data_IF_940437991572
#
_entry.id   IF_940437991572
#
_cell.length_a   1.000
_cell.length_b   1.000
_cell.length_c   1.000
_cell.angle_alpha   90.00
_cell.angle_beta   90.00
_cell.angle_gamma   90.00
#
_symmetry.space_group_name_H-M   'P 1'
#
loop_
_entity.id
_entity.type
_entity.pdbx_description
1 polymer ?
#
# COMPACT_ATOMS: atom_id res chain seq x y z
N UNK A 1 2.45 10.75 18.55
CA UNK A 1 2.72 10.19 17.30
C UNK A 1 4.44 9.35 17.00
N UNK A 2 4.51 7.75 17.18
CA UNK A 2 5.44 7.98 17.12
C UNK A 2 6.27 7.88 16.28
N UNK A 3 7.57 8.86 15.95
CA UNK A 3 7.99 8.84 14.48
C UNK A 3 8.52 8.38 13.55
N UNK A 4 8.93 7.15 13.99
CA UNK A 4 9.03 5.89 13.29
C UNK A 4 8.30 5.52 12.24
N UNK A 5 6.56 5.53 12.91
CA UNK A 5 5.42 5.34 12.12
C UNK A 5 4.63 6.72 10.81
N UNK A 6 5.25 7.71 11.57
CA UNK A 6 4.90 8.91 10.73
C UNK A 6 5.93 8.61 9.11
N UNK A 7 7.43 8.68 9.88
CA UNK A 7 8.79 8.55 8.70
C UNK A 7 7.76 7.05 7.79
N UNK A 8 7.51 5.91 8.20
CA UNK A 8 7.28 5.16 7.01
C UNK A 8 5.94 5.29 6.36
N UNK A 9 5.08 5.59 6.95
CA UNK A 9 3.90 6.64 6.08
C UNK A 9 4.31 7.34 4.83
N UNK A 10 5.51 8.42 5.37
CA UNK A 10 5.33 9.40 4.51
C UNK A 10 6.86 8.55 3.22
N UNK A 11 7.53 7.83 3.68
CA UNK A 11 8.49 6.94 2.63
C UNK A 11 7.56 6.12 1.84
N UNK A 12 6.49 5.58 2.13
CA UNK A 12 5.51 4.91 1.40
C UNK A 12 4.91 5.41 0.10
N UNK A 13 4.36 6.64 1.10
CA UNK A 13 3.32 7.56 0.68
C UNK A 13 4.28 8.63 -0.38
N UNK A 14 5.51 8.60 -0.66
CA UNK A 14 6.11 9.47 -1.78
C UNK A 14 6.16 9.22 -2.83
N UNK A 15 6.11 7.99 -3.02
CA UNK A 15 6.31 7.60 -4.67
C UNK A 15 4.85 7.94 -5.34
N UNK A 16 3.75 7.89 -4.41
CA UNK A 16 2.57 7.68 -5.06
C UNK A 16 2.15 9.54 -5.44
N UNK A 17 2.90 10.10 -4.48
CA UNK A 17 2.72 11.93 -4.45
C UNK A 17 3.74 12.08 -5.56
N UNK A 18 4.91 11.67 -5.94
CA UNK A 18 5.89 11.89 -6.92
C UNK A 18 5.26 11.33 -8.34
N UNK A 19 4.58 10.33 -8.20
CA UNK A 19 3.28 9.82 -9.59
C UNK A 19 2.38 11.08 -9.53
N UNK A 20 1.51 10.90 -8.73
CA UNK A 20 0.65 12.21 -9.05
C UNK A 20 0.63 13.33 -9.83
N UNK A 21 1.95 14.21 -9.10
CA UNK A 21 2.45 15.69 -9.50
C UNK A 21 3.16 15.57 -10.79
N UNK A 22 3.12 14.51 -11.42
CA UNK A 22 4.15 14.14 -12.90
C UNK A 22 5.62 14.20 -12.70
N UNK A 23 6.30 13.94 -11.60
CA UNK A 23 7.78 13.99 -11.21
C UNK A 23 7.98 12.46 -12.15
N UNK A 24 7.58 12.06 -11.81
CA UNK A 24 7.91 10.41 -12.79
C UNK A 24 6.79 10.42 -14.21
N UNK A 25 7.33 10.40 -14.99
CA UNK A 25 6.85 10.31 -16.06
C UNK A 25 6.21 8.76 -16.76
N UNK A 26 4.77 9.28 -16.89
CA UNK A 26 3.83 7.89 -16.99
C UNK A 26 3.29 7.90 -18.52
N UNK A 27 4.52 8.06 -19.45
CA UNK A 27 3.52 8.43 -21.19
C UNK A 27 3.86 6.82 -21.60
N UNK A 28 4.99 6.00 -20.91
CA UNK A 28 4.66 4.12 -20.66
C UNK A 28 3.78 3.63 -19.74
N UNK A 29 3.30 3.97 -19.21
CA UNK A 29 2.14 3.46 -18.44
C UNK A 29 0.96 3.64 -19.02
N UNK A 30 1.03 4.98 -19.63
CA UNK A 30 -0.32 4.98 -20.29
C UNK A 30 -0.66 4.55 -22.07
N UNK A 31 0.60 4.09 -22.54
CA UNK A 31 0.41 2.89 -23.72
C UNK A 31 0.88 1.29 -23.44
N UNK A 32 1.12 0.88 -22.05
CA UNK A 32 0.85 0.17 -21.54
C UNK A 32 -0.53 -0.66 -21.28
N UNK A 33 -1.08 0.68 -20.48
CA UNK A 33 -2.55 0.39 -20.31
C UNK A 33 -3.44 0.37 -21.65
N UNK A 34 -3.05 0.64 -22.63
CA UNK A 34 -3.98 0.78 -24.02
C UNK A 34 -3.39 -0.67 -24.50
N UNK A 35 -2.06 -0.73 -24.74
CA UNK A 35 -1.49 -2.18 -24.87
C UNK A 35 -2.55 -3.58 -24.02
N UNK A 36 -2.61 -3.18 -23.03
CA UNK A 36 -3.71 -4.15 -22.74
C UNK A 36 -5.50 -4.33 -22.80
N UNK A 37 -5.27 -3.73 -23.93
CA UNK A 37 -7.03 -3.24 -24.08
C UNK A 37 -7.56 -2.42 -23.46
N UNK A 38 -6.83 -1.46 -23.00
CA UNK A 38 -8.39 -0.63 -22.41
C UNK A 38 -7.96 0.58 -23.58
N UNK A 39 -9.82 1.01 -23.78
CA UNK A 39 -10.17 1.76 -24.91
C UNK A 39 -9.15 2.83 -25.07
N UNK A 40 -8.92 3.36 -25.98
CA UNK A 40 -7.54 4.62 -26.39
C UNK A 40 -8.29 6.04 -25.70
N UNK A 41 -10.03 6.42 -26.05
CA UNK A 41 -10.45 7.66 -25.22
C UNK A 41 -10.68 7.33 -23.76
N UNK A 42 -10.61 5.95 -23.22
CA UNK A 42 -10.52 6.09 -22.06
C UNK A 42 -9.08 6.78 -21.15
N UNK A 43 -8.09 6.17 -21.49
CA UNK A 43 -6.87 6.24 -21.30
C UNK A 43 -6.08 7.27 -20.30
N UNK A 44 -6.97 8.62 -21.69
CA UNK A 44 -6.64 10.39 -19.85
C UNK A 44 -7.44 9.67 -19.11
N UNK A 45 -8.78 9.86 -19.25
CA UNK A 45 -9.52 9.32 -18.11
C UNK A 45 -9.33 8.68 -17.03
N UNK A 46 -8.55 7.68 -17.02
CA UNK A 46 -7.76 6.30 -15.95
C UNK A 46 -6.42 6.84 -15.64
N UNK A 47 -6.15 7.58 -16.35
CA UNK A 47 -4.58 8.06 -16.05
C UNK A 47 -4.69 9.28 -14.67
N UNK A 48 -5.82 10.04 -15.12
CA UNK A 48 -6.40 11.19 -14.23
C UNK A 48 -7.18 10.49 -12.69
N UNK A 49 -7.90 9.93 -12.99
CA UNK A 49 -8.66 9.46 -11.99
C UNK A 49 -7.44 8.37 -11.07
N UNK A 50 -6.33 8.05 -11.82
CA UNK A 50 -4.64 7.12 -11.13
C UNK A 50 -4.28 8.04 -10.25
N UNK A 51 -4.12 9.28 -11.14
CA UNK A 51 -3.56 10.59 -10.08
C UNK A 51 -3.92 11.23 -9.20
N UNK A 52 -5.20 11.81 -9.22
CA UNK A 52 -6.00 11.91 -8.48
C UNK A 52 -6.48 11.18 -7.37
N UNK A 53 -6.17 10.02 -7.02
CA UNK A 53 -6.19 8.64 -5.97
C UNK A 53 -4.95 8.78 -5.71
N UNK A 54 -3.65 8.90 -5.98
CA UNK A 54 -2.67 8.83 -5.67
C UNK A 54 -2.37 10.20 -4.57
N UNK A 55 -2.63 10.90 -5.28
CA UNK A 55 -2.66 12.07 -4.66
C UNK A 55 -3.38 12.49 -3.29
N UNK A 56 -4.82 12.26 -3.42
CA UNK A 56 -5.58 12.29 -2.36
C UNK A 56 -5.18 11.31 -1.03
N UNK A 57 -4.93 9.94 -1.35
CA UNK A 57 -4.90 8.64 0.13
C UNK A 57 -3.46 8.80 0.01
N UNK A 58 -2.17 9.40 -0.60
CA UNK A 58 -1.06 9.59 -0.84
C UNK A 58 -1.12 10.82 0.52
N UNK A 59 -1.46 12.39 0.44
CA UNK A 59 -1.72 12.96 1.27
C UNK A 59 -2.35 12.67 3.17
N UNK A 60 -3.61 11.92 2.80
CA UNK A 60 -4.34 10.88 3.48
C UNK A 60 -2.96 10.16 4.69
N UNK A 61 -2.88 9.65 4.02
CA UNK A 61 -1.47 8.72 4.34
C UNK A 61 -0.17 9.42 5.26
N UNK A 62 -0.10 10.03 4.50
CA UNK A 62 0.87 10.88 5.36
C UNK A 62 0.54 11.95 6.84
N UNK A 63 -0.51 12.78 6.47
CA UNK A 63 -1.31 13.38 7.57
C UNK A 63 -1.88 12.39 8.68
N UNK A 64 -2.67 11.12 8.48
CA UNK A 64 -2.63 9.99 9.31
C UNK A 64 -4.30 9.96 9.18
N UNK A 65 -4.47 10.56 8.43
CA UNK A 65 -6.19 10.48 8.30
C UNK A 65 -6.69 9.32 7.26
N UNK A 66 -7.30 8.72 8.53
CA UNK A 66 -8.03 7.61 7.82
C UNK A 66 -7.04 5.94 7.02
N UNK A 67 -5.37 6.72 7.86
CA UNK A 67 -4.28 5.96 7.10
C UNK A 67 -4.54 4.63 6.68
N UNK A 68 -5.20 4.01 7.41
CA UNK A 68 -6.04 1.99 6.73
C UNK A 68 -6.67 2.65 5.39
N UNK A 69 -7.78 3.37 5.31
CA UNK A 69 -8.28 3.25 3.91
C UNK A 69 -7.37 3.50 3.25
N UNK A 70 -6.91 4.83 2.88
CA UNK A 70 -5.60 5.46 2.28
C UNK A 70 -4.79 4.30 1.85
N UNK A 71 -3.82 3.68 2.41
CA UNK A 71 -3.08 2.43 2.33
C UNK A 71 -3.85 1.19 1.57
N UNK A 72 -5.18 0.99 1.94
CA UNK A 72 -5.81 0.03 1.47
C UNK A 72 -6.79 0.40 -0.68
N UNK A 73 -6.15 1.80 -0.30
CA UNK A 73 -6.91 2.21 -1.62
C UNK A 73 -5.58 2.45 -2.63
N UNK A 74 -4.96 2.56 -1.97
CA UNK A 74 -3.40 2.58 -2.60
C UNK A 74 -2.69 1.30 -3.03
N UNK A 75 -3.14 -0.27 -2.25
CA UNK A 75 -2.61 -0.93 -2.47
C UNK A 75 -3.21 -1.93 -3.21
N UNK A 76 -4.77 -1.36 -3.47
CA UNK A 76 -5.65 -2.01 -4.82
C UNK A 76 -5.30 -1.07 -6.01
N UNK A 77 -5.18 -0.10 -6.11
CA UNK A 77 -4.44 0.90 -6.98
C UNK A 77 -3.04 -0.03 -7.33
N UNK A 78 -2.17 0.08 -6.79
CA UNK A 78 -0.66 -0.62 -6.60
C UNK A 78 -0.66 -2.08 -7.61
N UNK A 79 -2.35 -3.07 -7.38
CA UNK A 79 -2.12 -4.69 -7.91
C UNK A 79 -2.18 -3.61 -9.12
N UNK A 80 -3.14 -3.51 -10.35
CA UNK A 80 -3.49 -3.77 -11.28
C UNK A 80 -2.31 -2.82 -12.16
N UNK A 81 -2.17 -1.39 -12.02
CA UNK A 81 -0.58 -0.76 -11.91
C UNK A 81 0.50 -1.27 -12.31
N UNK A 82 0.48 -2.39 -11.24
CA UNK A 82 2.11 -3.71 -11.44
C UNK A 82 1.87 -4.05 -12.57
N UNK A 83 0.64 -4.84 -12.87
CA UNK A 83 0.68 -5.71 -13.72
C UNK A 83 0.61 -5.19 -14.87
N UNK A 84 0.06 -4.16 -15.02
CA UNK A 84 -0.19 -3.36 -16.39
C UNK A 84 1.42 -2.65 -17.04
N UNK A 85 2.06 -2.21 -16.00
CA UNK A 85 3.48 -1.27 -15.99
C UNK A 85 4.93 -2.39 -16.42
N UNK A 86 4.84 -3.18 -15.85
CA UNK A 86 5.78 -4.07 -15.43
C UNK A 86 5.18 -5.75 -15.54
N UNK A 87 5.03 -6.04 -16.76
CA UNK A 87 5.21 -7.43 -17.29
C UNK A 87 6.13 -7.99 -17.50
N UNK A 88 7.13 -7.98 -16.84
CA UNK A 88 8.74 -8.98 -16.90
C UNK A 88 8.89 -9.93 -17.37
N UNK A 89 7.42 -11.08 -17.38
CA UNK A 89 7.36 -12.03 -18.32
C UNK A 89 7.63 -11.83 -20.15
N UNK A 90 7.46 -10.47 -20.41
CA UNK A 90 7.12 -10.16 -21.88
C UNK A 90 8.47 -10.25 -22.36
N UNK A 91 9.11 -9.11 -21.13
CA UNK A 91 10.61 -9.20 -21.84
C UNK A 91 11.79 -10.27 -21.62
N UNK A 92 12.89 -10.06 -22.23
CA UNK A 92 14.04 -10.59 -22.42
C UNK A 92 15.72 -9.89 -22.11
N UNK A 93 16.85 -10.54 -21.59
CA UNK A 93 18.03 -9.70 -21.77
C UNK A 93 17.94 -8.40 -20.35
N UNK A 94 18.65 -7.77 -20.76
CA UNK A 94 18.51 -6.44 -19.83
C UNK A 94 17.48 -5.82 -19.31
N UNK A 95 16.68 -5.80 -20.27
CA UNK A 95 15.26 -5.02 -20.21
C UNK A 95 14.47 -5.83 -18.86
N UNK A 96 14.62 -7.58 -19.15
CA UNK A 96 13.92 -8.10 -18.10
C UNK A 96 14.15 -7.89 -16.90
N UNK A 97 15.61 -7.77 -16.81
CA UNK A 97 16.47 -7.30 -14.91
C UNK A 97 15.45 -6.13 -14.56
N UNK A 98 15.31 -5.07 -15.61
CA UNK A 98 14.76 -3.68 -15.30
C UNK A 98 13.64 -3.50 -15.03
N UNK A 99 12.50 -4.77 -15.38
CA UNK A 99 11.28 -4.93 -15.48
C UNK A 99 11.01 -5.41 -14.06
N UNK A 100 11.75 -7.02 -13.41
CA UNK A 100 11.52 -7.35 -12.55
C UNK A 100 12.27 -6.53 -11.21
N UNK A 101 12.84 -5.44 -11.41
CA UNK A 101 13.53 -4.98 -10.21
C UNK A 101 11.86 -4.03 -9.72
N UNK A 102 11.64 -3.35 -10.74
CA UNK A 102 10.55 -2.96 -10.86
C UNK A 102 9.37 -3.31 -10.21
N UNK A 103 8.53 -4.23 -10.57
CA UNK A 103 7.92 -5.53 -10.34
C UNK A 103 8.14 -5.92 -8.40
N UNK A 104 9.21 -6.22 -8.11
CA UNK A 104 9.72 -6.03 -6.90
C UNK A 104 9.89 -5.72 -5.67
N UNK A 105 9.94 -4.26 -6.34
CA UNK A 105 10.30 -2.94 -5.61
C UNK A 105 8.22 -2.51 -5.82
N UNK A 106 7.44 -2.95 -6.26
CA UNK A 106 6.19 -3.14 -6.28
C UNK A 106 5.22 -3.85 -5.24
N UNK A 107 5.92 -4.93 -4.75
CA UNK A 107 5.71 -5.84 -3.92
C UNK A 107 5.98 -5.76 -3.04
N UNK A 108 7.05 -4.78 -2.73
CA UNK A 108 7.29 -4.12 -1.11
C UNK A 108 6.73 -3.72 -0.81
N UNK A 109 6.66 -2.54 -1.64
CA UNK A 109 5.61 -1.23 -1.41
C UNK A 109 4.04 -1.74 -0.78
N UNK A 110 3.58 -2.60 -1.78
CA UNK A 110 2.44 -3.47 -1.65
C UNK A 110 2.57 -4.17 -0.19
N UNK A 111 3.54 -4.71 0.53
CA UNK A 111 3.42 -5.53 1.52
C UNK A 111 3.55 -3.79 2.95
N UNK A 112 4.27 -3.27 3.06
CA UNK A 112 4.13 -1.59 3.80
C UNK A 112 2.70 -1.61 3.63
N UNK A 113 2.21 -1.01 2.68
CA UNK A 113 0.97 -0.85 2.61
C UNK A 113 0.03 -1.88 3.69
N UNK A 114 0.07 -3.34 3.04
CA UNK A 114 -1.06 -3.92 3.54
C UNK A 114 -0.42 -3.95 5.11
N UNK A 115 0.94 -3.34 5.88
CA UNK A 115 1.06 -3.37 7.47
C UNK A 115 0.45 -2.46 7.53
N UNK A 116 0.33 -1.13 7.08
CA UNK A 116 0.04 -0.63 7.80
C UNK A 116 -1.97 -0.32 7.82
N UNK A 117 -2.51 -1.01 6.94
CA UNK A 117 -3.84 -1.44 6.56
C UNK A 117 -4.47 -2.35 7.97
N UNK A 118 -3.49 -3.54 8.34
CA UNK A 118 -3.84 -4.58 8.65
C UNK A 118 -3.16 -4.23 10.18
N UNK A 119 -2.32 -3.26 10.49
CA UNK A 119 -1.66 -3.41 11.62
C UNK A 119 -2.87 -2.66 13.04
N UNK A 120 -2.86 -3.69 14.12
CA UNK A 120 -3.84 -3.53 15.24
C UNK A 120 -3.59 -2.08 15.63
N UNK A 121 -4.53 -1.60 16.27
CA UNK A 121 -4.85 -0.38 16.05
C UNK A 121 -4.17 -0.23 18.12
N UNK A 122 -4.11 1.05 18.43
CA UNK A 122 -3.45 0.92 20.01
C UNK A 122 -4.81 0.75 20.50
N UNK A 123 -5.13 -0.07 21.70
CA UNK A 123 -6.33 -0.96 21.82
C UNK A 123 -6.66 -2.11 21.39
N UNK A 124 -6.15 -2.93 20.54
CA UNK A 124 -6.19 -4.10 20.41
C UNK A 124 -5.88 -4.89 21.48
N UNK A 125 -6.85 -6.26 22.61
CA UNK A 125 -6.84 -6.88 23.57
C UNK A 125 -5.53 -7.76 22.82
N UNK A 126 -4.05 -7.00 23.73
CA UNK A 126 -2.87 -7.85 24.25
C UNK A 126 -3.14 -9.26 24.46
N UNK A 127 -3.27 -9.84 24.18
CA UNK A 127 -2.75 -11.62 24.66
C UNK A 127 -2.71 -12.23 26.21
N UNK A 128 -1.74 -10.67 26.37
CA UNK A 128 -1.46 -10.55 27.71
C UNK A 128 -2.89 -10.82 29.19
N UNK A 129 -3.90 -9.54 28.30
CA UNK A 129 -4.83 -9.59 29.13
C UNK A 129 -5.51 -10.62 29.47
N UNK A 130 -5.51 -11.40 28.47
CA UNK A 130 -6.71 -12.19 28.43
C UNK A 130 -5.60 -13.29 29.59
N UNK A 131 -4.46 -13.72 29.24
CA UNK A 131 -3.64 -14.44 30.21
C UNK A 131 -4.02 -13.96 31.73
N UNK A 132 -3.58 -12.73 32.61
CA UNK A 132 -3.72 -12.13 33.56
C UNK A 132 -5.51 -12.40 34.10
N UNK A 133 -6.19 -12.25 33.60
CA UNK A 133 -7.79 -12.25 33.45
C UNK A 133 -7.98 -13.48 34.24
N UNK A 134 -7.49 -14.77 33.29
CA UNK A 134 -7.54 -15.95 33.71
C UNK A 134 -6.93 -16.49 34.71
N UNK A 135 -5.78 -15.72 34.90
CA UNK A 135 -4.72 -16.17 36.70
C UNK A 135 -5.54 -15.89 37.77
N UNK A 136 -6.04 -14.56 37.44
CA UNK A 136 -6.61 -13.46 38.27
C UNK A 136 -7.98 -14.68 39.00
N UNK A 137 -8.88 -15.45 38.05
CA UNK A 137 -9.98 -15.62 37.96
C UNK A 137 -9.77 -17.44 38.30
N UNK A 138 -8.56 -18.14 38.33
CA UNK A 138 -7.72 -19.61 38.78
C UNK A 138 -7.29 -19.23 39.83
N UNK A 139 -7.05 -18.07 40.76
CA UNK A 139 -6.39 -17.75 42.41
C UNK A 139 -7.49 -17.42 42.85
N UNK A 140 -8.71 -16.82 42.60
CA UNK A 140 -9.92 -16.53 43.63
C UNK A 140 -10.83 -17.68 43.57
N UNK A 141 -10.95 -19.05 42.66
CA UNK A 141 -11.19 -20.01 42.78
C UNK A 141 -10.66 -21.11 43.51
N UNK A 142 -9.39 -21.22 44.09
CA UNK A 142 -8.43 -21.95 44.94
C UNK A 142 -8.37 -20.96 45.88
N UNK A 143 -8.96 -20.07 46.68
CA UNK A 143 -8.84 -19.38 48.02
C UNK A 143 -10.25 -19.54 48.32
N UNK A 144 -11.50 -20.55 47.37
CA UNK A 144 -12.93 -20.25 48.26
C UNK A 144 -12.90 -21.82 48.71
N UNK A 145 -11.53 -22.70 48.68
CA UNK A 145 -12.35 -23.83 49.08
C UNK A 145 -11.25 -24.21 50.62
#
# INVERSE_FOLDING_TARGET
MRYGEWIGRVTLALIFLCNAVGVVDQTRAASELAAHGAPAALVPTLMMAGRALQLVAGIALVIGWHERLAALFLALFLIPATLAAHDFWAYHGSELQGQLANFLKNVAIFGGLCFVTFRSGPGAPTSQKTATFQADSAMRMESRV
#
